data_IF_047423171521
#
_entry.id   IF_047423171521
#
_cell.length_a   1.000
_cell.length_b   1.000
_cell.length_c   1.000
_cell.angle_alpha   90.00
_cell.angle_beta   90.00
_cell.angle_gamma   90.00
#
_symmetry.space_group_name_H-M   'P 1'
#
loop_
_entity.id
_entity.type
_entity.pdbx_description
1 polymer ?
#
# COMPACT_ATOMS: atom_id res chain seq x y z
N UNK A 1 27.72 27.37 70.30
CA UNK A 1 27.96 25.91 70.01
C UNK A 1 26.47 25.05 69.38
N UNK A 2 26.84 24.35 68.61
CA UNK A 2 25.95 23.71 67.71
C UNK A 2 25.60 22.04 68.46
N UNK A 3 24.29 21.60 68.53
CA UNK A 3 23.45 20.47 69.40
C UNK A 3 24.49 19.13 68.85
N UNK A 4 24.51 18.25 69.35
CA UNK A 4 25.02 16.87 68.98
C UNK A 4 24.33 16.05 68.22
N UNK A 5 23.00 16.56 67.84
CA UNK A 5 22.04 15.80 67.48
C UNK A 5 21.76 16.05 65.92
N UNK A 6 22.55 17.44 65.63
CA UNK A 6 22.64 18.33 64.08
C UNK A 6 23.81 16.80 64.08
N UNK A 7 24.94 16.58 64.13
CA UNK A 7 25.96 15.72 63.75
C UNK A 7 25.42 14.65 62.81
N UNK A 8 24.80 14.11 64.29
CA UNK A 8 24.23 12.83 63.20
C UNK A 8 23.54 13.03 62.21
N UNK A 9 22.84 13.92 61.95
CA UNK A 9 21.60 14.20 61.25
C UNK A 9 22.46 14.59 59.75
N UNK A 10 23.05 15.25 59.97
CA UNK A 10 24.38 15.42 58.72
C UNK A 10 25.35 14.27 58.52
N UNK A 11 25.50 13.19 59.05
CA UNK A 11 26.36 11.97 58.68
C UNK A 11 25.40 10.87 57.94
N UNK A 12 23.70 10.78 58.61
CA UNK A 12 23.21 10.08 57.41
C UNK A 12 22.62 10.60 56.48
N UNK A 13 22.66 11.85 56.16
CA UNK A 13 22.32 12.82 55.19
C UNK A 13 22.83 12.50 54.01
N UNK A 14 22.69 11.06 53.45
CA UNK A 14 23.46 11.46 51.64
C UNK A 14 22.29 12.12 50.88
N UNK A 15 22.94 13.50 50.43
CA UNK A 15 21.74 14.56 49.40
C UNK A 15 21.47 13.77 48.25
N UNK A 16 20.55 13.29 48.11
CA UNK A 16 19.69 12.59 46.81
C UNK A 16 20.50 13.33 45.93
N UNK A 17 21.29 12.83 44.59
CA UNK A 17 21.39 13.34 43.65
C UNK A 17 20.80 14.14 42.64
N UNK A 18 21.79 15.00 42.29
CA UNK A 18 20.90 16.47 42.23
C UNK A 18 20.18 16.10 40.70
N UNK A 19 18.84 16.68 40.35
CA UNK A 19 18.79 16.02 38.99
C UNK A 19 19.25 16.61 38.10
N UNK A 20 19.97 16.73 36.73
CA UNK A 20 20.87 16.54 36.00
C UNK A 20 19.92 16.83 35.12
N UNK A 21 19.46 17.77 33.85
CA UNK A 21 18.90 17.94 32.51
C UNK A 21 19.11 16.72 31.85
N UNK A 22 20.51 15.98 31.76
CA UNK A 22 20.64 14.79 31.24
C UNK A 22 19.11 13.37 31.38
N UNK A 23 19.31 13.15 33.30
CA UNK A 23 18.66 12.53 33.27
C UNK A 23 16.82 12.25 32.95
N UNK A 24 16.52 13.42 32.91
CA UNK A 24 15.28 14.05 32.66
C UNK A 24 15.00 13.87 31.35
N UNK A 25 15.93 14.01 29.98
CA UNK A 25 15.61 13.77 28.86
C UNK A 25 15.79 12.53 28.65
N UNK A 26 16.76 11.67 29.25
CA UNK A 26 16.65 10.04 29.21
C UNK A 26 15.13 9.25 29.76
N UNK A 27 14.40 9.80 30.60
CA UNK A 27 13.05 9.35 31.19
C UNK A 27 12.54 9.73 30.51
N UNK A 28 12.15 11.02 29.42
CA UNK A 28 11.27 11.26 28.44
C UNK A 28 11.23 10.15 27.33
N UNK A 29 12.49 10.11 27.01
CA UNK A 29 12.58 9.23 25.46
C UNK A 29 12.49 7.65 25.99
N UNK A 30 12.73 7.40 27.24
CA UNK A 30 12.14 5.98 27.53
C UNK A 30 10.61 5.98 27.74
N UNK A 31 9.88 6.98 28.23
CA UNK A 31 8.79 7.16 28.18
C UNK A 31 7.75 7.15 26.88
N UNK A 32 8.40 7.99 26.12
CA UNK A 32 7.95 8.34 24.39
C UNK A 32 8.28 7.52 23.46
N UNK A 33 9.43 7.05 23.51
CA UNK A 33 9.54 6.10 22.41
C UNK A 33 8.71 4.91 21.98
N UNK A 34 8.46 3.80 23.57
CA UNK A 34 7.31 3.28 22.95
C UNK A 34 5.86 4.03 23.20
N UNK A 35 5.79 4.70 23.21
CA UNK A 35 4.04 5.58 22.91
C UNK A 35 4.35 5.79 21.49
N UNK A 36 5.40 6.49 20.74
CA UNK A 36 5.51 6.93 19.68
C UNK A 36 5.63 5.44 18.61
N UNK A 37 6.50 4.34 18.90
CA UNK A 37 6.18 3.23 18.70
C UNK A 37 5.06 2.80 18.12
N UNK A 38 4.16 2.84 19.50
CA UNK A 38 2.67 2.16 18.96
C UNK A 38 2.05 3.20 18.52
N UNK A 39 1.96 3.84 18.42
CA UNK A 39 1.30 5.14 17.51
C UNK A 39 1.61 4.69 15.68
N UNK A 40 2.79 4.95 15.64
CA UNK A 40 3.39 4.19 14.18
C UNK A 40 2.83 3.00 13.77
N UNK A 41 2.64 1.63 14.85
CA UNK A 41 2.31 0.27 14.17
C UNK A 41 0.89 0.68 13.96
N UNK A 42 0.30 1.44 15.18
CA UNK A 42 -1.40 2.12 14.74
C UNK A 42 -1.44 2.70 13.45
N UNK A 43 -1.38 3.48 12.68
CA UNK A 43 -0.76 4.63 11.91
C UNK A 43 -0.56 3.04 10.47
N UNK A 44 0.31 2.15 10.57
CA UNK A 44 0.62 1.46 9.61
C UNK A 44 -0.73 -0.03 9.56
N UNK A 45 -1.19 0.05 10.17
CA UNK A 45 -2.42 -0.88 10.69
C UNK A 45 -3.69 -0.19 9.91
N UNK A 46 -3.98 1.00 10.36
CA UNK A 46 -4.98 1.81 9.20
C UNK A 46 -4.72 1.85 7.87
N UNK A 47 -3.55 2.51 7.42
CA UNK A 47 -2.95 2.70 6.20
C UNK A 47 -2.68 1.41 5.17
N UNK A 48 -2.93 -0.34 6.09
CA UNK A 48 -3.25 -1.51 5.44
C UNK A 48 -4.81 -1.38 5.30
N UNK A 49 -5.58 -1.29 5.97
CA UNK A 49 -6.88 -1.20 6.16
C UNK A 49 -7.14 0.17 4.96
N UNK A 50 -6.76 0.89 5.30
CA UNK A 50 -6.82 1.92 3.84
C UNK A 50 -6.23 1.15 2.55
N UNK A 51 -6.67 0.63 1.51
CA UNK A 51 -5.65 0.11 -0.08
C UNK A 51 -5.78 1.33 -0.66
N UNK A 52 -4.82 1.71 -0.87
CA UNK A 52 -4.63 2.66 -1.76
C UNK A 52 -5.76 2.16 -3.33
N UNK A 53 -6.50 3.32 -3.35
CA UNK A 53 -7.29 3.06 -4.47
C UNK A 53 -6.84 2.50 -5.99
N UNK A 54 -7.25 1.63 -6.13
CA UNK A 54 -6.41 0.83 -7.29
C UNK A 54 -6.31 1.72 -8.12
N UNK A 55 -5.39 1.79 -9.08
CA UNK A 55 -5.39 2.87 -10.06
C UNK A 55 -6.22 1.97 -11.45
N UNK A 56 -7.34 2.70 -11.34
CA UNK A 56 -8.38 2.36 -12.45
C UNK A 56 -7.93 2.63 -14.36
N UNK A 57 -7.61 1.71 -14.91
CA UNK A 57 -7.19 1.65 -16.18
C UNK A 57 -8.56 2.16 -16.95
N UNK A 58 -9.11 3.49 -17.17
CA UNK A 58 -9.80 4.34 -17.69
C UNK A 58 -9.26 3.69 -19.22
N UNK A 59 -9.95 3.12 -20.17
CA UNK A 59 -9.95 2.68 -21.61
C UNK A 59 -10.37 4.17 -22.03
N UNK A 60 -9.35 4.94 -22.15
CA UNK A 60 -9.99 6.44 -23.15
C UNK A 60 -9.98 5.80 -24.72
N UNK A 61 -9.99 5.10 -25.14
CA UNK A 61 -10.59 4.58 -26.43
C UNK A 61 -11.46 3.78 -26.39
N UNK A 62 -12.02 3.96 -27.39
CA UNK A 62 -13.49 3.15 -27.73
C UNK A 62 -12.87 1.13 -27.47
N UNK A 63 -13.45 0.84 -27.05
CA UNK A 63 -13.21 -0.90 -26.59
C UNK A 63 -13.75 -1.58 -28.04
N UNK A 64 -14.56 -0.92 -29.01
CA UNK A 64 -14.38 -1.57 -30.21
C UNK A 64 -14.75 -0.40 -31.53
N UNK A 65 -13.65 -0.68 -32.08
CA UNK A 65 -14.19 0.21 -33.84
C UNK A 65 -14.51 -0.39 -35.21
N UNK A 66 -15.19 -0.09 -35.63
CA UNK A 66 -15.73 -0.88 -36.63
C UNK A 66 -15.43 0.18 -38.03
N UNK A 67 -14.30 -0.92 -38.32
CA UNK A 67 -14.04 0.14 -39.90
C UNK A 67 -15.35 -0.20 -40.86
N UNK A 68 -15.63 1.46 -41.17
CA UNK A 68 -16.35 1.64 -42.61
C UNK A 68 -15.61 0.49 -44.07
N UNK A 69 -15.37 -0.48 -43.87
CA UNK A 69 -15.11 -1.21 -44.58
C UNK A 69 -16.40 -1.94 -45.18
N UNK A 70 -16.35 -1.80 -46.60
CA UNK A 70 -18.26 -2.11 -47.45
C UNK A 70 -17.95 -3.47 -47.45
N UNK A 71 -19.78 -4.32 -47.57
CA UNK A 71 -19.88 -5.44 -47.30
C UNK A 71 -18.84 -6.72 -47.76
N UNK A 72 -18.40 -7.22 -46.67
CA UNK A 72 -17.52 -8.34 -46.86
C UNK A 72 -18.12 -9.53 -47.79
N UNK A 73 -18.45 -9.40 -48.92
CA UNK A 73 -19.19 -10.57 -49.95
C UNK A 73 -18.13 -11.80 -50.37
N UNK A 74 -18.38 -12.93 -49.35
CA UNK A 74 -17.49 -14.12 -49.55
C UNK A 74 -18.05 -14.60 -50.86
N UNK A 75 -17.20 -14.66 -51.76
CA UNK A 75 -17.79 -15.24 -52.73
C UNK A 75 -17.79 -17.15 -52.31
N UNK A 76 -18.38 -17.99 -51.97
CA UNK A 76 -18.04 -19.11 -51.52
C UNK A 76 -17.94 -19.97 -53.01
N UNK A 77 -17.59 -21.14 -52.71
CA UNK A 77 -17.58 -21.93 -53.73
C UNK A 77 -18.95 -23.02 -53.82
N UNK A 78 -19.94 -23.10 -53.05
CA UNK A 78 -20.96 -23.31 -53.44
C UNK A 78 -20.82 -24.97 -52.89
N UNK A 79 -19.42 -25.60 -53.02
CA UNK A 79 -19.61 -27.48 -53.19
C UNK A 79 -18.37 -27.58 -52.63
N UNK A 80 -18.37 -28.61 -51.65
CA UNK A 80 -17.27 -29.17 -51.05
C UNK A 80 -17.27 -27.90 -49.57
N UNK A 81 -16.09 -27.94 -48.92
CA UNK A 81 -15.57 -27.23 -47.38
C UNK A 81 -14.71 -25.98 -48.03
N UNK A 82 -15.07 -25.23 -46.68
CA UNK A 82 -14.24 -23.67 -47.00
C UNK A 82 -14.49 -23.28 -46.07
N UNK A 83 -13.45 -22.87 -45.49
CA UNK A 83 -13.47 -21.40 -44.07
C UNK A 83 -12.26 -20.61 -44.50
N UNK A 84 -12.64 -19.38 -44.29
CA UNK A 84 -11.30 -17.91 -44.56
C UNK A 84 -11.42 -17.53 -43.27
N UNK A 85 -9.51 -17.17 -43.26
CA UNK A 85 -9.27 -16.89 -41.47
C UNK A 85 -8.48 -15.81 -41.51
N UNK A 86 -8.26 -14.57 -41.50
CA UNK A 86 -7.37 -13.53 -41.42
C UNK A 86 -6.57 -12.98 -40.15
N UNK A 87 -5.20 -13.06 -40.87
CA UNK A 87 -4.29 -12.97 -39.15
C UNK A 87 -4.50 -12.02 -38.60
N UNK A 88 -4.69 -12.07 -37.26
CA UNK A 88 -5.03 -10.82 -36.16
C UNK A 88 -6.46 -10.42 -36.21
N UNK A 89 -7.42 -11.17 -37.23
CA UNK A 89 -8.71 -10.33 -37.27
C UNK A 89 -9.79 -11.68 -36.71
N UNK A 90 -9.22 -12.71 -37.08
CA UNK A 90 -9.54 -14.05 -36.56
C UNK A 90 -10.36 -14.52 -37.78
N UNK A 91 -11.45 -15.69 -37.58
CA UNK A 91 -12.65 -16.23 -38.82
C UNK A 91 -13.53 -15.65 -39.28
N UNK A 92 -13.53 -15.18 -40.41
CA UNK A 92 -14.36 -14.60 -41.46
C UNK A 92 -15.44 -15.97 -41.45
N UNK A 93 -15.50 -16.52 -41.72
CA UNK A 93 -16.94 -17.82 -41.74
C UNK A 93 -16.46 -18.80 -42.64
N UNK A 94 -17.29 -20.06 -42.66
CA UNK A 94 -17.09 -21.21 -43.15
C UNK A 94 -18.37 -21.49 -43.87
N UNK A 95 -18.05 -22.46 -45.02
CA UNK A 95 -19.22 -22.94 -45.81
C UNK A 95 -18.91 -24.75 -45.98
N UNK A 96 -20.41 -25.25 -45.77
CA UNK A 96 -20.54 -26.72 -46.01
C UNK A 96 -20.85 -27.28 -44.97
N UNK A 97 -20.92 -28.61 -44.54
CA UNK A 97 -21.70 -29.57 -44.06
C UNK A 97 -20.41 -29.89 -42.57
N UNK A 98 -21.37 -29.47 -42.00
CA UNK A 98 -20.05 -29.58 -40.80
C UNK A 98 -20.17 -31.52 -40.17
#
# INVERSE_FOLDING_TARGET
PKPPLDLLAELTNTPPPPETPVRTAVRRVKIWTPLVLLLLIVFAIVQVMRPLPEPSLELTAKPTYTFEGGETELSWPGQGQSAVMVDGVGSLGSEGAQ
#
